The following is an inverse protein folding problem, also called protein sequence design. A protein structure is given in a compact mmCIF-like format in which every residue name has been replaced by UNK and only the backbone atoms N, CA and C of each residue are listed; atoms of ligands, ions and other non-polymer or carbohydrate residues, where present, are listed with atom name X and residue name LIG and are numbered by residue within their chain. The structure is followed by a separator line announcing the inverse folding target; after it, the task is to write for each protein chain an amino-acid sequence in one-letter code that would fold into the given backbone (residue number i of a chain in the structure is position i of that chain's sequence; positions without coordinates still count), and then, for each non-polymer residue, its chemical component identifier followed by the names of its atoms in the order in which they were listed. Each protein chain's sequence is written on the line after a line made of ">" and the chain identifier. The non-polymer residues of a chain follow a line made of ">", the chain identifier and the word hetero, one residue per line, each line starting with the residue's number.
data_IF_324811226478
#
_entry.id   IF_324811226478
#
_cell.length_a   1.000
_cell.length_b   1.000
_cell.length_c   1.000
_cell.angle_alpha   90.00
_cell.angle_beta   90.00
_cell.angle_gamma   90.00
#
_symmetry.space_group_name_H-M   'P 1'
#
loop_
_entity.id
_entity.type
_entity.pdbx_description
1 polymer ?
#
# COMPACT_ATOMS: atom_id res chain seq x y z
N UNK A 1 -16.31 26.28 25.97
CA UNK A 1 -15.86 25.13 25.73
C UNK A 1 -14.72 24.23 26.77
N UNK A 2 -15.37 23.34 27.61
CA UNK A 2 -14.46 22.74 28.67
C UNK A 2 -13.38 22.39 27.69
N UNK A 3 -12.16 21.86 28.70
CA UNK A 3 -10.82 21.39 28.67
C UNK A 3 -11.33 19.57 27.74
N UNK A 4 -12.19 19.32 28.94
CA UNK A 4 -12.87 17.89 29.14
C UNK A 4 -13.86 18.08 27.57
N UNK A 5 -14.01 18.80 26.68
CA UNK A 5 -15.09 18.30 25.85
C UNK A 5 -13.89 18.51 24.37
N UNK A 6 -12.65 19.22 24.63
CA UNK A 6 -11.68 19.62 23.87
C UNK A 6 -10.85 17.73 23.84
N UNK A 7 -10.88 17.79 25.11
CA UNK A 7 -9.78 16.05 25.16
C UNK A 7 -11.19 14.90 24.56
N UNK A 8 -12.10 15.19 24.71
CA UNK A 8 -13.59 13.83 24.45
C UNK A 8 -13.70 13.76 22.69
N UNK A 9 -13.46 14.81 22.12
CA UNK A 9 -13.92 15.43 20.49
C UNK A 9 -12.49 15.36 19.89
N UNK A 10 -11.50 15.45 20.23
CA UNK A 10 -9.81 15.01 20.13
C UNK A 10 -9.79 13.07 20.46
N UNK A 11 -9.86 12.49 21.34
CA UNK A 11 -9.87 11.39 21.77
C UNK A 11 -10.60 10.42 20.89
N UNK A 12 -11.96 10.16 20.37
CA UNK A 12 -12.61 9.48 20.00
C UNK A 12 -12.93 9.10 18.89
N UNK A 13 -13.32 10.09 17.91
CA UNK A 13 -13.89 9.93 16.47
C UNK A 13 -13.46 10.68 15.22
N UNK A 14 -13.03 11.81 16.08
CA UNK A 14 -12.44 12.56 14.50
C UNK A 14 -10.92 12.23 14.48
N UNK A 15 -9.90 12.18 15.47
CA UNK A 15 -8.96 11.73 15.33
C UNK A 15 -8.40 10.69 14.32
N UNK A 16 -9.10 9.62 14.54
CA UNK A 16 -9.19 8.17 13.60
C UNK A 16 -9.03 8.57 12.21
N UNK A 17 -9.71 9.47 11.74
CA UNK A 17 -10.35 9.59 10.69
C UNK A 17 -9.72 10.93 10.17
N UNK A 18 -9.26 11.57 11.07
CA UNK A 18 -7.93 12.48 10.69
C UNK A 18 -6.87 12.37 10.75
N UNK A 19 -6.23 11.36 11.43
CA UNK A 19 -5.21 11.11 11.41
C UNK A 19 -4.42 10.41 10.23
N UNK A 20 -5.73 9.64 9.17
CA UNK A 20 -5.36 8.52 8.23
C UNK A 20 -5.28 9.87 6.97
N UNK A 21 -5.13 11.08 7.26
CA UNK A 21 -5.53 11.78 5.85
C UNK A 21 -4.81 12.91 6.57
N UNK A 22 -4.26 13.16 7.41
CA UNK A 22 -3.58 14.12 7.89
C UNK A 22 -2.07 13.81 8.04
N UNK A 23 -1.72 12.74 8.06
CA UNK A 23 -0.73 12.19 8.44
C UNK A 23 -0.04 11.93 7.03
N UNK A 24 0.10 12.37 5.65
CA UNK A 24 0.53 12.64 4.95
C UNK A 24 1.09 14.13 4.14
N UNK A 25 -0.07 14.93 5.42
CA UNK A 25 0.65 16.43 5.14
C UNK A 25 0.78 17.33 6.54
N UNK A 26 0.56 16.53 7.62
CA UNK A 26 1.29 17.21 8.99
C UNK A 26 2.69 17.27 8.56
N UNK A 27 3.57 16.36 8.44
CA UNK A 27 4.61 16.43 8.59
C UNK A 27 5.36 17.70 7.64
N UNK A 28 5.07 18.16 7.03
CA UNK A 28 5.63 19.01 6.02
C UNK A 28 5.46 20.28 7.00
N UNK A 29 3.79 20.43 7.24
CA UNK A 29 3.73 21.69 8.01
C UNK A 29 4.01 21.38 9.16
N UNK A 30 4.47 20.88 10.44
CA UNK A 30 5.56 20.66 10.95
C UNK A 30 6.38 21.11 10.99
N UNK A 31 7.03 21.12 9.62
CA UNK A 31 8.70 20.90 9.67
C UNK A 31 8.74 22.24 8.99
N UNK A 32 8.25 23.08 8.28
CA UNK A 32 7.77 24.49 8.23
C UNK A 32 7.64 25.54 9.06
N UNK A 33 6.78 25.02 10.40
CA UNK A 33 6.57 25.89 11.60
C UNK A 33 7.28 25.82 12.76
N UNK A 34 8.16 24.70 12.23
CA UNK A 34 9.65 24.38 12.89
C UNK A 34 10.29 24.88 12.18
N UNK A 35 11.02 25.00 11.40
CA UNK A 35 11.57 25.73 10.96
C UNK A 35 11.51 27.29 11.35
N UNK A 36 10.03 28.09 10.88
CA UNK A 36 9.76 29.37 11.21
C UNK A 36 9.65 29.51 13.10
N UNK A 37 9.52 28.49 13.56
CA UNK A 37 9.93 28.61 14.86
C UNK A 37 11.68 28.79 15.80
N UNK A 38 12.28 28.24 14.75
CA UNK A 38 13.83 28.04 15.04
C UNK A 38 14.38 29.38 14.43
N UNK A 39 13.58 30.23 13.03
CA UNK A 39 14.30 31.37 12.74
C UNK A 39 14.19 32.80 13.49
N UNK A 40 12.59 32.50 13.70
CA UNK A 40 12.14 33.57 14.75
C UNK A 40 12.63 33.36 16.10
N UNK A 41 12.80 32.45 16.80
CA UNK A 41 14.02 32.21 17.92
C UNK A 41 15.42 33.21 18.12
N UNK A 42 16.40 32.25 17.11
CA UNK A 42 17.65 32.73 16.67
C UNK A 42 17.42 33.98 16.03
N UNK A 43 16.69 34.77 15.79
CA UNK A 43 16.56 36.83 15.60
C UNK A 43 16.34 37.14 16.85
N UNK A 44 15.37 36.82 17.28
CA UNK A 44 15.10 36.86 18.95
C UNK A 44 16.35 37.36 19.51
N UNK A 45 16.86 36.10 19.72
CA UNK A 45 18.04 35.52 20.53
C UNK A 45 18.92 36.62 20.14
N UNK A 46 19.02 36.40 18.94
CA UNK A 46 20.93 37.35 18.59
C UNK A 46 20.47 38.98 19.10
N UNK A 47 18.94 39.53 18.81
CA UNK A 47 18.69 41.11 19.19
C UNK A 47 18.90 41.08 20.68
N UNK A 48 18.46 40.17 21.32
CA UNK A 48 18.61 40.33 22.84
C UNK A 48 20.11 39.97 23.14
N UNK A 49 21.08 39.40 22.79
CA UNK A 49 22.32 39.38 22.72
C UNK A 49 23.09 40.39 22.45
N UNK A 50 22.68 40.65 21.70
CA UNK A 50 23.47 42.45 21.11
C UNK A 50 23.14 43.40 21.77
N UNK A 51 21.66 43.41 22.76
CA UNK A 51 21.41 44.58 22.88
C UNK A 51 22.03 44.60 24.54
N UNK A 52 22.25 43.29 24.85
CA UNK A 52 23.33 43.29 26.69
C UNK A 52 25.10 43.77 26.49
N UNK A 53 25.33 44.06 24.74
CA UNK A 53 26.77 44.40 24.66
C UNK A 53 27.24 43.22 23.00
N UNK A 54 28.00 44.32 22.98
CA UNK A 54 29.03 43.33 21.26
C UNK A 54 29.40 42.24 21.57
N UNK A 55 30.36 42.31 22.82
CA UNK A 55 30.81 40.80 22.90
C UNK A 55 30.28 39.81 23.31
N UNK A 56 28.68 39.86 24.12
CA UNK A 56 27.84 39.23 24.36
C UNK A 56 27.24 38.45 22.68
N UNK A 57 26.72 39.52 22.14
CA UNK A 57 25.96 39.40 20.52
C UNK A 57 27.19 38.89 19.63
N UNK A 58 28.57 38.99 19.93
CA UNK A 58 29.31 37.71 19.29
C UNK A 58 29.08 36.48 19.80
N UNK A 59 29.51 35.84 21.13
CA UNK A 59 28.88 34.74 21.57
C UNK A 59 27.25 34.51 21.49
N UNK A 60 26.76 34.92 21.41
CA UNK A 60 25.10 35.05 21.15
C UNK A 60 25.54 34.17 19.28
N UNK A 61 25.66 34.65 18.70
CA UNK A 61 25.98 34.28 17.58
C UNK A 61 26.77 32.90 17.50
N UNK A 62 27.51 32.37 18.00
CA UNK A 62 28.42 31.26 18.82
C UNK A 62 27.04 29.95 19.23
N UNK A 63 26.16 30.90 20.30
CA UNK A 63 25.16 30.01 20.43
C UNK A 63 24.22 29.57 20.01
N UNK A 64 23.34 30.62 19.06
CA UNK A 64 22.94 30.49 18.02
C UNK A 64 23.43 28.93 16.68
N UNK A 65 24.87 29.29 15.93
CA UNK A 65 24.86 28.46 15.47
C UNK A 65 24.83 26.96 16.02
N UNK A 66 25.49 26.51 17.56
CA UNK A 66 25.64 25.52 18.10
C UNK A 66 24.02 24.62 18.62
N UNK A 67 23.43 25.96 19.24
CA UNK A 67 21.98 25.68 19.40
C UNK A 67 20.74 25.59 18.16
N UNK A 68 21.05 26.38 17.79
CA UNK A 68 20.64 26.11 16.52
C UNK A 68 20.54 24.91 14.91
N UNK A 69 21.91 24.79 15.45
CA UNK A 69 22.00 23.65 14.48
C UNK A 69 21.53 22.47 15.54
N UNK A 70 21.22 22.54 16.93
CA UNK A 70 20.81 21.35 17.88
C UNK A 70 19.39 21.14 17.65
N UNK A 71 18.59 22.32 17.37
CA UNK A 71 17.41 22.43 16.93
C UNK A 71 16.59 21.79 15.75
N UNK A 72 17.60 22.03 14.73
CA UNK A 72 17.29 21.69 13.71
C UNK A 72 17.84 20.11 12.74
N UNK A 73 18.91 19.57 13.94
CA UNK A 73 18.83 18.02 14.19
C UNK A 73 17.86 17.55 15.09
N UNK A 74 17.36 18.22 16.08
CA UNK A 74 16.40 17.45 17.16
C UNK A 74 15.01 17.63 16.09
N UNK A 75 14.52 19.07 15.42
CA UNK A 75 13.35 18.82 14.64
C UNK A 75 13.20 17.77 13.15
N UNK A 76 14.72 17.39 12.90
CA UNK A 76 14.22 16.66 11.55
C UNK A 76 14.39 15.39 12.15
N UNK A 77 14.84 14.45 13.29
CA UNK A 77 14.56 13.55 14.32
C UNK A 77 12.86 13.40 14.83
N UNK A 78 12.61 14.60 15.44
CA UNK A 78 10.85 14.75 15.22
C UNK A 78 10.17 14.21 14.25
N UNK A 79 10.30 14.98 13.35
CA UNK A 79 9.67 14.31 12.08
C UNK A 79 9.82 13.30 11.24
N UNK A 80 11.02 12.36 11.34
CA UNK A 80 11.41 11.44 11.27
C UNK A 80 10.29 10.20 12.07
N UNK A 81 10.37 10.63 13.63
CA UNK A 81 10.10 9.62 14.47
C UNK A 81 8.35 9.76 14.22
N UNK A 82 7.94 10.85 14.30
CA UNK A 82 6.32 11.14 13.50
C UNK A 82 6.09 10.43 12.48
N UNK A 83 6.82 10.51 11.12
CA UNK A 83 6.35 9.60 10.27
C UNK A 83 6.25 8.34 10.42
N UNK A 84 7.56 7.78 11.34
CA UNK A 84 7.73 6.57 11.18
C UNK A 84 6.64 5.94 12.47
N UNK A 85 6.22 6.70 13.71
CA UNK A 85 5.05 6.58 14.52
C UNK A 85 3.07 6.59 13.67
N UNK A 86 3.30 7.46 12.68
CA UNK A 86 2.03 7.46 11.86
C UNK A 86 1.56 5.94 10.62
N UNK A 87 3.39 5.67 10.37
CA UNK A 87 3.24 4.57 9.26
C UNK A 87 2.94 3.33 10.28
N UNK A 88 3.45 2.98 11.89
CA UNK A 88 3.37 2.35 12.56
C UNK A 88 1.39 1.44 12.91
N UNK A 89 1.19 3.76 13.03
CA UNK A 89 -0.49 3.36 13.70
C UNK A 89 -1.35 3.00 12.31
N UNK A 90 -0.77 2.83 10.81
CA UNK A 90 -1.56 3.08 10.00
C UNK A 90 -1.64 1.19 9.49
N UNK A 91 -0.41 0.83 9.89
CA UNK A 91 -0.48 -0.86 9.96
C UNK A 91 -1.97 -1.52 11.29
N UNK A 92 -2.11 -0.34 11.80
CA UNK A 92 -2.72 -0.64 13.02
C UNK A 92 -4.62 -0.73 12.61
N UNK A 93 -4.37 -0.03 11.70
CA UNK A 93 -5.87 0.10 11.31
C UNK A 93 -6.68 -0.67 10.32
N UNK A 94 -5.04 -1.41 9.15
CA UNK A 94 -5.69 -2.34 8.16
C UNK A 94 -5.57 -3.72 8.76
N UNK A 95 -5.27 -4.03 10.15
CA UNK A 95 -5.49 -5.81 10.95
C UNK A 95 -6.65 -5.31 11.23
N UNK A 96 -7.79 -4.34 11.62
CA UNK A 96 -9.26 -4.23 12.62
C UNK A 96 -9.80 -4.20 10.94
N UNK A 97 -9.84 -3.35 9.92
CA UNK A 97 -10.40 -3.39 8.61
C UNK A 97 -10.07 -4.90 8.05
N UNK A 98 -9.09 -5.13 8.19
CA UNK A 98 -9.27 -6.84 7.40
C UNK A 98 -10.07 -7.98 8.07
N UNK A 99 -9.86 -7.63 9.63
CA UNK A 99 -10.97 -8.75 10.73
C UNK A 99 -12.15 -8.37 10.58
N UNK A 100 -12.47 -7.63 9.92
CA UNK A 100 -14.01 -7.17 9.53
C UNK A 100 -14.16 -7.53 8.28
N UNK A 101 -13.95 -7.55 7.27
CA UNK A 101 -14.21 -8.14 5.76
C UNK A 101 -13.67 -9.90 6.07
N UNK A 102 -12.86 -10.46 6.50
CA UNK A 102 -12.78 -11.64 7.00
C UNK A 102 -14.03 -12.32 7.38
N UNK A 103 -14.60 -11.07 8.56
CA UNK A 103 -16.02 -11.92 9.45
C UNK A 103 -17.30 -11.82 8.34
N UNK A 104 -17.33 -10.74 7.65
CA UNK A 104 -17.78 -11.03 6.10
C UNK A 104 -17.77 -11.98 5.45
N UNK A 105 -16.57 -12.32 4.99
CA UNK A 105 -16.90 -13.17 4.25
C UNK A 105 -16.89 -14.82 4.68
N UNK A 106 -16.65 -14.79 5.68
CA UNK A 106 -16.81 -16.39 6.59
C UNK A 106 -18.44 -15.71 6.59
N UNK A 107 -19.23 -15.29 7.08
CA UNK A 107 -20.80 -14.73 7.26
C UNK A 107 -21.34 -15.49 5.81
N UNK A 108 -20.85 -15.05 4.47
CA UNK A 108 -21.43 -15.16 3.00
C UNK A 108 -20.94 -16.62 2.92
N UNK A 109 -20.04 -17.12 3.41
CA UNK A 109 -20.08 -18.41 3.01
C UNK A 109 -20.34 -19.50 3.51
N UNK A 110 -20.79 -19.13 4.81
CA UNK A 110 -21.62 -20.03 5.35
C UNK A 110 -23.35 -19.60 5.44
N UNK A 111 -23.45 -18.48 4.91
CA UNK A 111 -24.78 -18.66 4.53
C UNK A 111 -25.17 -19.39 3.28
N UNK A 112 -24.30 -19.01 1.76
CA UNK A 112 -23.89 -20.01 0.89
C UNK A 112 -24.11 -21.65 1.19
N UNK A 113 -23.25 -21.94 2.47
CA UNK A 113 -23.62 -23.29 2.98
C UNK A 113 -24.54 -23.50 3.43
N UNK A 114 -25.16 -23.26 4.21
CA UNK A 114 -26.73 -23.13 4.64
C UNK A 114 -27.42 -23.28 3.08
N UNK A 115 -27.69 -22.52 2.25
CA UNK A 115 -28.70 -22.49 1.08
C UNK A 115 -28.59 -23.74 0.47
N UNK A 116 -27.01 -23.99 -0.01
CA UNK A 116 -26.31 -25.32 -0.87
C UNK A 116 -27.45 -26.77 0.15
N UNK A 117 -27.02 -26.20 1.58
CA UNK A 117 -27.93 -27.85 2.40
C UNK A 117 -28.98 -27.59 2.29
N UNK A 118 -29.93 -26.50 1.69
CA UNK A 118 -31.32 -26.86 1.73
C UNK A 118 -31.91 -27.13 0.44
N UNK A 119 -31.03 -26.88 -0.60
CA UNK A 119 -31.40 -27.34 -2.04
C UNK A 119 -31.02 -28.58 -2.16
N UNK A 120 -30.66 -29.53 -1.09
CA UNK A 120 -30.39 -30.69 -1.32
C UNK A 120 -31.14 -32.06 -1.34
N UNK A 121 -32.67 -31.59 -0.95
CA UNK A 121 -33.85 -32.39 -0.87
C UNK A 121 -34.46 -33.18 -1.92
N UNK A 122 -34.27 -31.87 -2.89
CA UNK A 122 -35.35 -32.65 -4.54
C UNK A 122 -34.47 -32.30 -5.23
N UNK A 123 -33.73 -33.21 -5.35
CA UNK A 123 -32.80 -33.80 -6.63
C UNK A 123 -33.97 -35.20 -7.05
N UNK A 124 -34.65 -35.23 -8.01
CA UNK A 124 -35.55 -36.10 -8.74
C UNK A 124 -34.25 -37.30 -9.36
N UNK A 125 -34.05 -38.55 -8.39
CA UNK A 125 -33.71 -39.92 -8.91
C UNK A 125 -34.31 -40.79 -9.99
N UNK A 126 -35.45 -40.00 -10.39
CA UNK A 126 -35.89 -40.66 -11.65
C UNK A 126 -35.36 -40.43 -13.28
N UNK A 127 -34.09 -39.81 -13.16
CA UNK A 127 -33.81 -39.55 -14.94
C UNK A 127 -32.36 -40.51 -15.05
N UNK A 128 -31.88 -41.03 -14.34
CA UNK A 128 -30.87 -41.36 -14.38
C UNK A 128 -30.87 -42.84 -15.45
N UNK A 129 -31.94 -43.77 -15.60
CA UNK A 129 -31.89 -44.82 -15.99
C UNK A 129 -32.34 -45.01 -17.56
N UNK A 130 -32.11 -44.01 -18.51
CA UNK A 130 -32.91 -44.01 -19.73
C UNK A 130 -31.48 -43.88 -20.66
N UNK A 131 -29.99 -43.69 -20.31
CA UNK A 131 -28.93 -43.96 -20.94
C UNK A 131 -28.11 -45.46 -21.14
N UNK A 132 -28.95 -45.91 -20.91
CA UNK A 132 -28.53 -47.51 -21.20
C UNK A 132 -28.17 -47.52 -23.11
N UNK A 133 -27.61 -47.46 -24.35
CA UNK A 133 -27.41 -47.57 -25.18
C UNK A 133 -26.81 -48.77 -25.18
N UNK A 134 -26.74 -49.54 -26.06
CA UNK A 134 -27.06 -50.86 -26.79
C UNK A 134 -25.69 -51.15 -27.54
N UNK A 135 -24.50 -51.70 -26.75
CA UNK A 135 -23.18 -51.78 -27.26
C UNK A 135 -22.58 -52.06 -28.38
N UNK A 136 -23.51 -52.26 -29.43
CA UNK A 136 -23.47 -53.09 -30.80
C UNK A 136 -23.01 -52.47 -32.11
N UNK A 137 -22.68 -50.62 -31.96
CA UNK A 137 -22.06 -50.08 -33.38
C UNK A 137 -20.97 -50.07 -33.29
N UNK A 138 -20.00 -50.71 -34.49
CA UNK A 138 -18.39 -50.61 -34.40
C UNK A 138 -18.20 -48.87 -34.98
N UNK A 139 -17.36 -48.43 -34.36
CA UNK A 139 -16.32 -47.53 -34.88
C UNK A 139 -16.08 -47.34 -36.17
N UNK A 140 -16.34 -46.42 -37.03
CA UNK A 140 -16.08 -45.86 -38.21
C UNK A 140 -14.37 -45.95 -38.56
N UNK A 141 -14.07 -46.75 -39.48
CA UNK A 141 -13.04 -47.02 -39.83
C UNK A 141 -12.43 -45.92 -40.50
N UNK A 142 -11.43 -45.72 -40.27
CA UNK A 142 -10.12 -44.82 -40.77
C UNK A 142 -9.23 -45.68 -41.38
N UNK A 143 -8.84 -44.87 -42.88
CA UNK A 143 -7.48 -45.54 -43.51
C UNK A 143 -6.48 -45.02 -42.98
N UNK A 144 -5.30 -45.87 -42.89
CA UNK A 144 -4.46 -45.83 -42.21
C UNK A 144 -3.25 -44.31 -43.53
N UNK A 145 -3.08 -43.37 -42.78
CA UNK A 145 -2.28 -42.14 -43.49
C UNK A 145 -0.75 -43.05 -43.46
N UNK A 146 -0.13 -42.96 -44.59
CA UNK A 146 0.90 -43.44 -44.51
C UNK A 146 1.97 -42.70 -43.75
N UNK A 147 3.28 -43.52 -43.43
CA UNK A 147 4.28 -43.05 -42.40
C UNK A 147 5.49 -41.77 -42.86
N UNK A 148 4.97 -40.66 -42.27
CA UNK A 148 5.60 -39.63 -42.09
C UNK A 148 7.27 -39.78 -41.71
N UNK A 149 8.48 -39.63 -42.37
CA UNK A 149 9.59 -39.84 -41.55
C UNK A 149 9.75 -39.42 -40.17
N UNK A 150 10.83 -39.85 -39.57
CA UNK A 150 10.92 -39.43 -38.00
C UNK A 150 11.33 -38.32 -38.22
N UNK A 151 11.21 -37.00 -37.53
CA UNK A 151 11.12 -36.00 -37.06
C UNK A 151 12.57 -35.61 -36.45
N UNK A 152 13.85 -35.71 -36.26
CA UNK A 152 14.91 -35.82 -35.35
C UNK A 152 14.30 -34.85 -33.64
N UNK A 153 14.26 -35.47 -32.81
CA UNK A 153 13.84 -34.99 -31.85
C UNK A 153 14.57 -33.79 -31.32
N UNK A 154 13.75 -32.46 -31.05
CA UNK A 154 13.67 -31.18 -30.64
C UNK A 154 14.82 -30.77 -29.49
N UNK A 155 15.85 -30.36 -29.70
CA UNK A 155 17.04 -29.79 -29.04
C UNK A 155 16.04 -29.44 -28.00
N UNK A 156 16.46 -29.43 -26.34
CA UNK A 156 15.98 -28.85 -25.35
C UNK A 156 16.44 -27.66 -25.35
N UNK A 157 15.01 -26.45 -25.76
CA UNK A 157 15.51 -25.20 -25.61
C UNK A 157 16.84 -24.93 -24.53
N UNK A 158 17.82 -24.45 -24.62
CA UNK A 158 18.54 -23.24 -23.44
C UNK A 158 17.97 -22.59 -22.75
N UNK A 159 18.72 -22.00 -21.67
CA UNK A 159 17.98 -21.34 -20.70
C UNK A 159 18.44 -19.76 -21.12
N UNK A 160 17.01 -18.95 -20.95
CA UNK A 160 17.57 -17.31 -21.14
C UNK A 160 18.25 -16.91 -21.01
N UNK A 161 18.89 -16.82 -20.31
CA UNK A 161 19.61 -16.34 -18.68
C UNK A 161 21.02 -17.44 -18.62
N UNK A 162 22.42 -16.44 -18.11
CA UNK A 162 23.22 -17.62 -17.28
C UNK A 162 22.91 -16.36 -15.79
N UNK A 163 23.38 -17.72 -14.91
CA UNK A 163 23.60 -17.32 -13.17
C UNK A 163 24.77 -16.26 -13.43
N UNK A 164 24.02 -15.31 -12.87
CA UNK A 164 24.92 -14.01 -12.68
C UNK A 164 24.35 -12.58 -12.87
N UNK A 165 23.03 -13.00 -14.19
CA UNK A 165 22.76 -11.85 -14.90
C UNK A 165 21.22 -11.34 -13.95
N UNK A 166 21.45 -10.24 -13.27
CA UNK A 166 19.76 -9.96 -12.85
C UNK A 166 19.16 -8.99 -14.02
N UNK A 167 18.01 -9.82 -14.02
CA UNK A 167 16.53 -9.69 -15.37
C UNK A 167 16.77 -7.88 -15.67
N UNK A 168 16.82 -7.38 -16.79
CA UNK A 168 17.44 -6.10 -16.88
C UNK A 168 15.26 -5.36 -16.99
N UNK A 169 15.19 -4.54 -15.99
CA UNK A 169 13.48 -4.81 -16.30
C UNK A 169 12.89 -4.27 -17.94
N UNK A 170 12.01 -4.67 -17.83
CA UNK A 170 11.23 -4.38 -18.82
C UNK A 170 11.19 -3.25 -19.56
N UNK A 171 12.21 -2.85 -20.81
CA UNK A 171 11.39 -1.47 -21.14
C UNK A 171 9.98 -1.31 -20.98
N UNK A 172 9.76 -0.05 -20.69
CA UNK A 172 8.10 0.12 -20.80
C UNK A 172 8.03 0.61 -22.49
N UNK A 173 7.19 -0.47 -23.06
CA UNK A 173 7.23 0.16 -24.66
C UNK A 173 4.64 0.17 -24.68
N UNK A 174 5.14 1.76 -24.25
CA UNK A 174 3.46 1.99 -24.17
C UNK A 174 3.88 3.38 -24.58
N UNK A 175 3.83 3.81 -26.12
CA UNK A 175 3.53 5.38 -26.53
C UNK A 175 2.21 5.14 -26.50
N UNK A 176 1.17 6.33 -26.00
CA UNK A 176 0.12 6.70 -25.76
C UNK A 176 -0.15 7.77 -27.00
N UNK A 177 -0.36 7.55 -28.09
CA UNK A 177 -0.50 8.46 -29.06
C UNK A 177 -2.06 9.34 -29.00
N UNK A 178 -1.85 10.53 -28.71
CA UNK A 178 -3.41 11.32 -28.41
C UNK A 178 -4.31 11.65 -29.05
N UNK A 179 -6.04 11.46 -28.91
CA UNK A 179 -6.93 11.10 -29.68
C UNK A 179 -6.58 12.65 -31.03
N UNK A 180 -6.73 12.84 -32.08
CA UNK A 180 -7.05 13.79 -33.06
C UNK A 180 -8.83 14.13 -32.35
N UNK A 181 -7.89 15.60 -32.24
CA UNK A 181 -9.29 17.02 -32.62
C UNK A 181 -10.00 16.90 -33.71
N UNK A 182 -11.10 16.71 -33.69
CA UNK A 182 -12.22 16.61 -34.53
C UNK A 182 -12.75 18.03 -34.90
N UNK A 183 -12.70 18.43 -35.70
CA UNK A 183 -13.14 19.91 -36.04
C UNK A 183 -14.25 19.81 -37.00
#
# INVERSE_FOLDING_TARGET
>A
MTLDDLKRLFTRQTLFRLDAILSPKLVPILYALGLAGILLWAVGHLFWTFGFGFGNGLWGLLEIAVFGLLLLVGLRIACEALLVWFKAHEQSGETVNRSRYSASLLDEVRDAIRDLAEEGEDGDYAEADEYITPATEPAPYVPPVPPVPPVPPATPRSPATTSGETHKTPRRTAKRTPPKNVS
#
